data_IF_593039897770
#
_entry.id   IF_593039897770
#
_cell.length_a   1.000
_cell.length_b   1.000
_cell.length_c   1.000
_cell.angle_alpha   90.00
_cell.angle_beta   90.00
_cell.angle_gamma   90.00
#
_symmetry.space_group_name_H-M   'P 1'
#
loop_
_entity.id
_entity.type
_entity.pdbx_description
1 polymer ?
#
# COMPACT_ATOMS: atom_id res chain seq x y z
N UNK A 1 -84.39 -34.83 9.77
CA UNK A 1 -83.88 -34.26 8.65
C UNK A 1 -83.04 -35.04 7.80
N UNK A 2 -82.86 -35.19 6.71
CA UNK A 2 -82.07 -36.12 6.08
C UNK A 2 -80.45 -35.79 5.82
N UNK A 3 -79.31 -36.68 6.47
CA UNK A 3 -78.25 -36.41 6.95
C UNK A 3 -77.35 -36.81 5.52
N UNK A 4 -78.05 -37.14 4.53
CA UNK A 4 -77.04 -37.42 3.03
C UNK A 4 -76.85 -36.15 2.50
N UNK A 5 -75.67 -35.95 2.17
CA UNK A 5 -75.14 -34.86 1.45
C UNK A 5 -75.93 -34.49 -0.14
N UNK A 6 -76.31 -33.41 0.09
CA UNK A 6 -77.30 -33.09 -1.49
C UNK A 6 -75.77 -31.96 -2.10
N UNK A 7 -75.44 -32.71 -3.36
CA UNK A 7 -74.35 -32.88 -4.56
C UNK A 7 -75.01 -31.45 -5.11
N UNK A 8 -74.55 -30.11 -5.49
CA UNK A 8 -75.15 -28.94 -6.26
C UNK A 8 -74.17 -29.06 -7.10
N UNK A 9 -74.58 -29.39 -8.60
CA UNK A 9 -74.04 -29.36 -9.86
C UNK A 9 -74.60 -28.19 -10.84
N UNK A 10 -73.49 -27.76 -11.56
CA UNK A 10 -73.89 -26.89 -12.39
C UNK A 10 -74.76 -25.29 -11.58
N UNK A 11 -73.64 -24.94 -10.24
CA UNK A 11 -74.00 -23.25 -10.20
C UNK A 11 -73.95 -22.13 -10.88
N UNK A 12 -73.92 -21.61 -11.53
CA UNK A 12 -73.73 -20.62 -12.01
C UNK A 12 -72.93 -19.38 -11.02
N UNK A 13 -72.30 -18.14 -11.46
CA UNK A 13 -71.55 -17.84 -10.57
C UNK A 13 -71.83 -16.79 -9.89
N UNK A 14 -72.40 -16.82 -8.10
CA UNK A 14 -72.98 -15.63 -7.75
C UNK A 14 -72.58 -13.97 -7.94
N UNK A 15 -73.54 -13.20 -8.39
CA UNK A 15 -73.31 -12.08 -8.52
C UNK A 15 -73.90 -11.03 -7.56
N UNK A 16 -74.68 -11.38 -6.58
CA UNK A 16 -75.11 -10.50 -5.27
C UNK A 16 -74.21 -11.60 -4.35
N UNK A 17 -74.41 -10.54 -2.66
CA UNK A 17 -73.09 -11.08 -1.78
C UNK A 17 -74.04 -12.25 -0.77
N UNK A 18 -75.15 -12.70 -1.15
CA UNK A 18 -75.85 -13.61 -0.56
C UNK A 18 -75.52 -14.99 -1.47
N UNK A 19 -75.16 -15.11 -2.91
CA UNK A 19 -75.17 -16.23 -3.84
C UNK A 19 -74.41 -17.26 -3.70
N UNK A 20 -74.36 -18.66 -3.82
CA UNK A 20 -73.78 -19.40 -3.57
C UNK A 20 -72.41 -18.80 -4.20
N UNK A 21 -71.22 -19.10 -3.92
CA UNK A 21 -69.80 -19.12 -4.58
C UNK A 21 -69.25 -20.30 -5.12
N UNK A 22 -69.86 -20.48 -6.72
CA UNK A 22 -69.21 -21.91 -7.76
C UNK A 22 -67.77 -22.07 -7.61
N UNK A 23 -67.40 -23.22 -7.95
CA UNK A 23 -65.72 -23.45 -7.91
C UNK A 23 -64.98 -23.05 -8.73
N UNK A 24 -65.31 -21.75 -10.03
CA UNK A 24 -64.44 -21.24 -10.76
C UNK A 24 -64.12 -19.73 -10.24
N UNK A 25 -65.38 -19.31 -9.28
CA UNK A 25 -64.98 -18.29 -8.66
C UNK A 25 -63.72 -18.00 -7.17
N UNK A 26 -64.32 -19.37 -6.77
CA UNK A 26 -63.24 -20.30 -5.68
C UNK A 26 -62.22 -20.49 -6.19
N UNK A 27 -62.04 -20.69 -7.46
CA UNK A 27 -60.70 -21.12 -8.22
C UNK A 27 -59.92 -19.69 -8.17
N UNK A 28 -60.49 -18.80 -8.56
CA UNK A 28 -60.05 -17.49 -9.28
C UNK A 28 -59.18 -16.83 -7.84
N UNK A 29 -60.41 -16.61 -7.23
CA UNK A 29 -59.95 -16.32 -5.66
C UNK A 29 -58.70 -17.06 -5.01
N UNK A 30 -58.78 -18.33 -5.18
CA UNK A 30 -57.42 -19.19 -4.84
C UNK A 30 -56.01 -18.48 -5.42
N UNK A 31 -56.40 -18.56 -7.13
CA UNK A 31 -55.25 -18.36 -7.93
C UNK A 31 -54.87 -16.44 -7.78
N UNK A 32 -55.41 -15.69 -7.55
CA UNK A 32 -55.24 -14.26 -7.50
C UNK A 32 -54.84 -13.85 -6.22
N UNK A 33 -55.07 -14.96 -5.10
CA UNK A 33 -54.53 -14.65 -3.63
C UNK A 33 -53.21 -15.52 -3.68
N UNK A 34 -52.76 -16.73 -4.12
CA UNK A 34 -51.68 -17.24 -4.39
C UNK A 34 -50.63 -16.46 -5.40
N UNK A 35 -50.99 -16.06 -6.40
CA UNK A 35 -50.37 -14.81 -7.47
C UNK A 35 -49.50 -13.73 -6.30
N UNK A 36 -50.80 -12.90 -5.67
CA UNK A 36 -50.68 -12.19 -4.70
C UNK A 36 -49.23 -12.09 -3.71
N UNK A 37 -49.51 -13.20 -2.83
CA UNK A 37 -48.54 -14.00 -2.11
C UNK A 37 -47.35 -13.94 -2.33
N UNK A 38 -47.30 -14.70 -3.81
CA UNK A 38 -46.08 -15.03 -4.57
C UNK A 38 -45.28 -13.52 -4.93
N UNK A 39 -46.13 -12.66 -5.63
CA UNK A 39 -45.28 -11.76 -5.54
C UNK A 39 -44.91 -10.88 -4.52
N UNK A 40 -45.42 -10.47 -3.23
CA UNK A 40 -45.09 -9.99 -2.26
C UNK A 40 -43.97 -11.04 -1.62
N UNK A 41 -44.15 -11.99 -1.66
CA UNK A 41 -42.99 -13.29 -0.65
C UNK A 41 -41.74 -12.68 -1.81
N UNK A 42 -42.02 -12.52 -3.29
CA UNK A 42 -40.72 -12.14 -4.20
C UNK A 42 -40.14 -10.72 -3.77
N UNK A 43 -41.14 -9.96 -3.72
CA UNK A 43 -41.01 -8.75 -3.17
C UNK A 43 -39.56 -8.53 -1.67
N UNK A 44 -39.98 -9.70 -0.80
CA UNK A 44 -39.26 -9.71 0.54
C UNK A 44 -38.54 -10.36 0.30
N UNK A 45 -38.52 -11.22 -0.29
CA UNK A 45 -36.95 -11.86 -1.05
C UNK A 45 -35.83 -10.95 -1.54
N UNK A 46 -36.20 -9.87 -2.54
CA UNK A 46 -35.54 -8.86 -3.37
C UNK A 46 -35.45 -7.79 -1.93
N UNK A 47 -36.23 -7.48 -1.08
CA UNK A 47 -35.80 -6.75 -0.35
C UNK A 47 -34.29 -6.98 0.38
N UNK A 48 -34.57 -8.66 1.74
CA UNK A 48 -33.85 -9.52 2.41
C UNK A 48 -32.30 -9.59 1.36
N UNK A 49 -32.14 -9.73 0.10
CA UNK A 49 -31.30 -9.76 -0.83
C UNK A 49 -30.74 -8.01 -0.66
N UNK A 50 -31.13 -7.07 -0.99
CA UNK A 50 -30.50 -5.91 -0.87
C UNK A 50 -30.25 -5.41 0.20
N UNK A 51 -30.73 -6.00 1.58
CA UNK A 51 -30.66 -5.18 2.63
C UNK A 51 -29.28 -6.02 3.02
N UNK A 52 -29.21 -7.47 2.78
CA UNK A 52 -27.68 -8.21 2.93
C UNK A 52 -27.03 -7.71 1.87
N UNK A 53 -26.80 -7.49 1.22
CA UNK A 53 -25.86 -6.27 -0.03
C UNK A 53 -25.82 -5.14 1.06
N UNK A 54 -26.24 -4.32 0.97
CA UNK A 54 -26.12 -3.19 1.86
C UNK A 54 -25.38 -3.49 3.12
N UNK A 55 -25.61 -4.34 4.13
CA UNK A 55 -24.79 -5.07 5.46
C UNK A 55 -23.80 -5.28 4.82
N UNK A 56 -23.41 -5.97 3.75
CA UNK A 56 -22.08 -6.54 3.01
C UNK A 56 -20.86 -5.51 3.00
N UNK A 57 -21.80 -4.82 2.18
CA UNK A 57 -20.87 -3.06 1.81
C UNK A 57 -20.96 -2.49 2.86
N UNK A 58 -21.67 -2.56 4.02
CA UNK A 58 -21.14 -1.48 5.33
C UNK A 58 -20.03 -1.89 6.26
N UNK A 59 -20.33 -3.44 5.89
CA UNK A 59 -18.90 -4.19 6.85
C UNK A 59 -17.67 -3.92 6.30
N UNK A 60 -17.72 -3.92 4.59
CA UNK A 60 -16.44 -4.15 3.94
C UNK A 60 -16.08 -2.36 4.09
N UNK A 61 -16.57 -1.43 3.90
CA UNK A 61 -16.58 -0.36 4.31
C UNK A 61 -16.00 0.02 5.69
N UNK A 62 -16.57 -0.54 6.79
CA UNK A 62 -16.51 -0.47 7.99
C UNK A 62 -14.46 -1.03 7.97
N UNK A 63 -14.37 -2.09 7.65
CA UNK A 63 -13.29 -3.07 7.79
C UNK A 63 -12.29 -2.08 7.27
N UNK A 64 -12.44 -1.54 5.87
CA UNK A 64 -11.80 -0.34 4.75
C UNK A 64 -10.91 0.27 5.93
N UNK A 65 -12.39 1.13 6.63
CA UNK A 65 -12.13 2.35 7.03
C UNK A 65 -10.95 1.90 8.07
N UNK A 66 -11.14 0.70 8.66
CA UNK A 66 -10.81 0.60 9.99
C UNK A 66 -9.07 0.37 10.02
N UNK A 67 -8.87 -0.32 8.76
CA UNK A 67 -7.48 -0.55 7.96
C UNK A 67 -7.14 0.52 8.31
N UNK A 68 -7.26 1.33 7.06
CA UNK A 68 -6.78 2.77 6.80
C UNK A 68 -6.63 3.53 7.98
N UNK A 69 -7.25 3.66 8.80
CA UNK A 69 -7.55 4.19 9.76
C UNK A 69 -5.80 3.41 10.79
N UNK A 70 -5.76 2.93 11.07
CA UNK A 70 -4.61 1.85 11.72
C UNK A 70 -3.59 2.02 10.71
N UNK A 71 -3.25 2.22 9.41
CA UNK A 71 -2.02 2.03 8.55
C UNK A 71 -1.83 3.60 8.96
N UNK A 72 -2.82 4.62 8.81
CA UNK A 72 -2.18 6.28 9.08
C UNK A 72 -1.65 6.13 10.32
N UNK A 73 -2.01 5.76 11.85
CA UNK A 73 -1.91 5.29 12.67
C UNK A 73 -0.53 5.14 13.10
N UNK A 74 0.20 3.60 12.47
CA UNK A 74 1.30 3.39 12.47
C UNK A 74 2.33 4.24 12.25
N UNK A 75 1.84 4.94 10.84
CA UNK A 75 2.62 6.02 9.76
C UNK A 75 2.88 7.36 10.81
N UNK A 76 2.16 7.48 11.64
CA UNK A 76 1.91 8.24 12.89
C UNK A 76 3.08 8.40 13.89
N UNK A 77 2.54 6.62 14.22
CA UNK A 77 3.58 6.28 15.46
C UNK A 77 5.20 5.92 14.71
N UNK A 78 5.36 5.77 13.64
CA UNK A 78 6.75 5.51 13.09
C UNK A 78 7.71 7.02 12.73
N UNK A 79 6.73 8.23 12.22
CA UNK A 79 6.99 9.56 12.21
C UNK A 79 7.45 10.17 13.35
N UNK A 80 6.88 9.78 14.80
CA UNK A 80 6.94 9.97 15.90
C UNK A 80 8.51 9.65 16.24
N UNK A 81 8.48 8.27 16.21
CA UNK A 81 9.56 7.82 16.62
C UNK A 81 11.09 8.34 15.88
N UNK A 82 10.86 8.20 14.40
CA UNK A 82 12.18 9.01 13.75
C UNK A 82 12.29 10.46 14.08
N UNK A 83 11.39 11.35 14.65
CA UNK A 83 11.38 12.80 14.94
C UNK A 83 11.99 12.48 16.58
N UNK A 84 11.88 11.72 17.19
CA UNK A 84 12.64 11.56 18.28
C UNK A 84 14.13 11.02 18.13
N UNK A 85 14.42 10.43 17.75
CA UNK A 85 15.60 10.29 17.22
C UNK A 85 16.31 10.66 16.88
N UNK A 86 16.06 12.01 15.36
CA UNK A 86 16.34 12.77 15.34
C UNK A 86 16.86 13.58 16.13
N UNK A 87 15.69 14.21 17.18
CA UNK A 87 15.66 15.05 18.17
C UNK A 87 17.02 14.65 19.10
N UNK A 88 17.25 13.47 19.63
CA UNK A 88 17.99 12.66 20.27
C UNK A 88 19.17 12.90 19.55
N UNK A 89 19.29 12.75 18.36
CA UNK A 89 21.06 12.83 17.58
C UNK A 89 21.50 14.43 17.31
N UNK A 90 20.67 15.44 17.51
CA UNK A 90 20.82 16.67 17.61
C UNK A 90 21.26 16.88 18.82
N UNK A 91 20.39 16.89 19.66
CA UNK A 91 20.99 16.75 21.73
C UNK A 91 22.58 16.38 21.61
N UNK A 92 22.37 15.00 20.84
CA UNK A 92 23.84 14.43 21.44
C UNK A 92 25.11 14.88 20.37
N UNK A 93 24.96 15.63 19.65
CA UNK A 93 25.76 16.59 18.47
C UNK A 93 26.11 17.68 18.93
N UNK A 94 25.31 18.48 19.70
CA UNK A 94 24.96 19.59 20.36
C UNK A 94 25.99 19.36 21.82
N UNK A 95 26.04 18.71 22.36
CA UNK A 95 26.54 18.24 23.75
C UNK A 95 28.05 18.38 23.25
N UNK A 96 28.28 17.20 22.31
CA UNK A 96 29.67 16.84 21.51
C UNK A 96 30.32 17.58 20.83
N UNK A 97 29.48 19.02 20.28
CA UNK A 97 29.98 19.94 19.75
C UNK A 97 30.65 20.76 21.01
N UNK A 98 29.73 21.24 22.02
CA UNK A 98 29.89 21.99 23.15
C UNK A 98 31.71 21.58 23.89
N UNK A 99 31.62 20.30 24.64
CA UNK A 99 32.27 19.85 24.87
C UNK A 99 33.94 19.42 23.84
N UNK A 100 33.65 19.40 22.84
CA UNK A 100 34.67 20.06 21.83
C UNK A 100 35.44 21.00 21.92
N UNK A 101 34.25 22.38 21.88
CA UNK A 101 34.84 23.28 21.98
C UNK A 101 35.40 23.57 23.19
N UNK A 102 35.14 23.45 24.29
CA UNK A 102 35.45 23.82 25.82
C UNK A 102 36.45 23.19 25.59
N UNK A 103 37.09 21.60 25.39
CA UNK A 103 37.61 21.33 25.39
C UNK A 103 39.44 21.87 24.25
N UNK A 104 38.86 22.64 23.84
CA UNK A 104 39.83 23.24 22.67
C UNK A 104 40.26 24.81 22.97
N UNK A 105 39.05 25.39 23.86
CA UNK A 105 39.59 26.43 24.75
C UNK A 105 40.37 26.14 26.00
N UNK A 106 40.00 25.05 26.39
CA UNK A 106 41.18 24.88 27.58
C UNK A 106 42.66 24.66 26.95
N UNK A 107 42.73 24.26 25.85
CA UNK A 107 44.04 24.24 25.11
C UNK A 107 44.25 25.12 24.97
N UNK A 108 43.78 25.99 24.45
CA UNK A 108 44.31 27.77 24.09
C UNK A 108 45.02 28.24 25.45
N UNK A 109 43.83 27.98 26.26
CA UNK A 109 44.09 28.78 27.80
C UNK A 109 45.09 28.31 28.30
N UNK A 110 45.89 26.88 28.58
CA UNK A 110 46.50 26.26 28.47
C UNK A 110 47.92 26.71 28.11
N UNK A 111 47.84 26.82 26.51
CA UNK A 111 48.98 27.16 25.93
C UNK A 111 49.47 28.41 26.22
N UNK A 112 48.20 29.13 25.84
CA UNK A 112 48.52 30.93 26.33
C UNK A 112 49.38 31.18 27.71
N UNK A 113 49.06 30.23 28.78
CA UNK A 113 49.66 29.91 30.14
C UNK A 113 51.17 29.96 30.59
N UNK A 114 51.31 28.48 29.41
CA UNK A 114 52.62 28.18 28.68
C UNK A 114 53.69 28.93 28.31
N UNK A 115 52.59 30.02 27.26
CA UNK A 115 53.88 30.78 26.25
C UNK A 115 54.18 32.03 27.74
N UNK A 116 53.40 31.91 28.53
CA UNK A 116 53.54 33.59 29.62
C UNK A 116 54.51 33.23 30.08
N UNK A 117 54.59 32.10 30.57
CA UNK A 117 55.82 31.19 31.75
C UNK A 117 57.10 31.49 30.52
N UNK A 118 56.97 30.71 29.82
CA UNK A 118 58.12 30.72 28.84
C UNK A 118 58.77 32.47 28.39
N UNK A 119 57.76 33.10 28.18
CA UNK A 119 58.45 34.42 28.33
C UNK A 119 59.14 35.23 29.41
N UNK A 120 58.50 35.29 30.46
CA UNK A 120 58.83 35.16 32.04
C UNK A 120 60.27 34.48 31.84
N UNK A 121 60.47 33.12 31.57
CA UNK A 121 61.57 32.67 31.72
C UNK A 121 62.58 33.05 31.14
N UNK A 122 62.16 33.23 29.88
CA UNK A 122 63.42 34.54 28.85
C UNK A 122 63.63 35.24 29.69
N UNK A 123 62.77 36.56 29.67
CA UNK A 123 62.96 37.64 30.40
C UNK A 123 63.88 37.68 31.56
N UNK A 124 63.63 36.65 32.34
CA UNK A 124 64.31 36.46 33.86
C UNK A 124 66.06 36.05 33.11
N UNK A 125 65.70 34.96 32.18
CA UNK A 125 67.55 34.64 31.92
C UNK A 125 67.76 35.53 31.21
N UNK A 126 67.54 36.56 30.47
CA UNK A 126 68.08 37.80 29.62
C UNK A 126 68.76 38.74 30.97
N UNK A 127 67.86 39.02 31.96
CA UNK A 127 68.25 40.19 32.72
C UNK A 127 68.96 39.28 33.51
N UNK A 128 69.22 37.85 34.43
CA UNK A 128 70.42 37.26 34.68
C UNK A 128 71.83 37.05 33.71
N UNK A 129 71.69 36.98 32.71
CA UNK A 129 72.81 37.24 31.85
C UNK A 129 72.82 38.76 31.91
N UNK A 130 72.30 39.37 31.76
CA UNK A 130 72.94 40.76 32.04
C UNK A 130 73.84 41.06 32.84
N UNK A 131 73.31 40.54 34.05
CA UNK A 131 73.72 41.24 35.58
C UNK A 131 75.18 40.25 35.63
N UNK A 132 75.66 38.96 35.33
CA UNK A 132 76.42 38.43 35.09
C UNK A 132 77.47 39.16 34.16
N UNK A 133 76.85 39.21 32.98
CA UNK A 133 78.05 40.01 32.15
C UNK A 133 78.73 41.66 33.10
N UNK A 134 77.92 42.30 33.23
CA UNK A 134 77.61 43.58 34.05
C UNK A 134 79.14 43.56 35.59
N UNK A 135 78.41 42.27 35.81
CA UNK A 135 79.63 41.61 37.35
C UNK A 135 80.88 41.15 36.63
N UNK A 136 81.24 40.43 35.67
CA UNK A 136 82.38 40.22 35.22
C UNK A 136 83.02 41.14 34.64
N UNK A 137 82.53 42.50 33.91
CA UNK A 137 83.13 43.51 33.42
C UNK A 137 83.64 44.68 34.71
N UNK A 138 83.00 44.76 35.47
CA UNK A 138 83.53 44.98 36.30
C UNK A 138 84.39 44.33 37.61
N UNK A 139 84.54 43.36 37.69
CA UNK A 139 85.46 42.32 37.92
C UNK A 139 87.03 42.66 37.12
N UNK A 140 86.38 42.74 35.54
CA UNK A 140 88.06 42.90 34.64
C UNK A 140 88.23 44.63 35.13
N UNK A 141 87.42 45.57 34.82
CA UNK A 141 88.06 47.22 35.44
C UNK A 141 88.74 47.12 36.88
N UNK A 142 88.06 46.07 37.69
CA UNK A 142 88.86 46.35 39.17
C UNK A 142 90.24 45.57 38.82
N UNK A 143 90.50 44.51 38.39
CA UNK A 143 91.67 43.26 38.50
C UNK A 143 92.75 44.91 37.65
N UNK A 144 91.82 45.40 36.27
CA UNK A 144 93.00 46.35 35.42
C UNK A 144 93.79 47.57 36.41
N UNK A 145 92.85 48.08 37.29
CA UNK A 145 93.00 48.93 38.46
C UNK A 145 94.00 48.15 39.34
N UNK A 146 93.75 47.35 39.60
CA UNK A 146 94.85 46.72 40.76
C UNK A 146 96.25 46.35 39.80
N UNK A 147 96.13 46.35 38.80
CA UNK A 147 97.80 45.67 38.16
C UNK A 147 98.09 47.02 37.96
N UNK A 148 97.39 48.12 37.97
CA UNK A 148 97.62 49.63 37.32
C UNK A 148 98.44 50.02 38.26
N UNK A 149 97.80 49.76 39.84
CA UNK A 149 98.44 50.12 41.27
C UNK A 149 99.51 49.47 41.35
N UNK A 150 99.70 48.01 41.37
CA UNK A 150 101.07 47.36 41.33
C UNK A 150 102.13 47.55 40.43
N UNK A 151 102.28 48.39 39.42
CA UNK A 151 102.96 48.49 38.39
C UNK A 151 103.45 49.80 39.13
N UNK A 152 102.52 50.72 39.34
CA UNK A 152 102.90 52.19 40.19
C UNK A 152 103.75 52.06 41.22
N UNK A 153 103.16 51.00 42.18
CA UNK A 153 104.26 50.55 43.20
C UNK A 153 105.76 49.56 42.85
N UNK A 154 105.33 49.43 41.64
CA UNK A 154 106.91 48.56 41.56
C UNK A 154 107.73 49.81 40.89
N UNK A 155 107.32 50.72 39.90
CA UNK A 155 108.08 51.72 39.53
C UNK A 155 108.34 52.44 41.02
N UNK A 156 107.57 52.85 41.50
CA UNK A 156 107.58 53.42 43.36
C UNK A 156 108.70 53.09 43.59
N UNK A 157 108.62 51.38 44.08
CA UNK A 157 110.16 50.95 44.63
C UNK A 157 111.34 50.94 44.37
N UNK A 158 111.05 50.86 42.41
CA UNK A 158 112.73 51.12 41.91
C UNK A 158 112.95 52.49 42.15
N UNK A 159 112.22 53.59 42.04
CA UNK A 159 113.03 54.55 42.33
C UNK A 159 113.42 55.00 43.75
N UNK A 160 112.56 54.00 45.27
CA UNK A 160 112.97 54.38 46.34
C UNK A 160 114.58 53.30 46.89
N UNK A 161 114.38 52.19 45.63
CA UNK A 161 115.83 51.45 46.40
C UNK A 161 116.87 52.12 45.52
N UNK A 162 116.75 52.83 44.55
CA UNK A 162 117.86 53.40 43.74
C UNK A 162 118.22 54.94 44.55
N UNK A 163 117.32 55.49 45.49
CA UNK A 163 117.45 55.91 46.59
C UNK A 163 118.14 55.56 47.98
N UNK A 164 117.95 54.52 47.92
CA UNK A 164 118.38 53.76 49.30
C UNK A 164 119.82 52.95 49.34
N UNK A 165 119.85 52.75 47.93
CA UNK A 165 121.64 52.27 47.58
C UNK A 165 122.35 54.04 47.82
N UNK A 166 121.68 55.03 47.36
CA UNK A 166 122.49 55.94 47.45
C UNK A 166 122.81 56.68 49.04
N UNK A 167 122.05 55.99 50.37
CA UNK A 167 122.13 56.54 51.41
C UNK A 167 122.60 55.29 52.43
N UNK A 168 122.73 53.82 51.28
CA UNK A 168 123.67 53.29 52.08
C UNK A 168 125.20 53.47 52.21
N UNK A 169 125.18 53.85 51.07
CA UNK A 169 126.93 54.88 50.82
C UNK A 169 127.75 55.84 52.45
N UNK A 170 126.62 56.12 52.84
CA UNK A 170 126.38 56.75 53.93
C UNK A 170 126.80 56.15 55.62
N UNK A 171 125.49 55.07 55.64
CA UNK A 171 125.49 54.35 56.77
C UNK A 171 126.51 53.39 57.29
N UNK A 172 128.15 53.02 56.28
CA UNK A 172 128.86 52.02 57.10
C UNK A 172 129.43 52.97 58.71
N UNK A 173 129.26 54.17 58.70
CA UNK A 173 129.69 54.55 60.32
C UNK A 173 128.94 54.15 61.25
N UNK A 174 127.76 53.13 60.98
CA UNK A 174 126.85 52.79 62.43
C UNK A 174 126.68 51.22 62.47
N UNK A 175 127.43 50.66 61.73
CA UNK A 175 126.97 48.72 61.80
C UNK A 175 127.58 48.04 63.15
N UNK A 176 126.29 47.18 62.87
CA UNK A 176 126.45 45.95 64.26
C UNK A 176 127.41 45.18 63.53
N UNK A 177 128.22 44.44 64.35
CA UNK A 177 129.68 43.89 64.32
C UNK A 177 128.97 41.86 64.09
N UNK A 178 130.07 40.87 63.23
CA UNK A 178 129.56 39.89 63.64
C UNK A 178 129.96 39.30 64.72
N UNK A 179 129.74 38.32 65.59
CA UNK A 179 130.69 37.76 66.53
C UNK A 179 131.96 36.92 66.47
N UNK A 180 131.94 36.93 65.13
CA UNK A 180 132.93 36.22 65.02
C UNK A 180 133.76 36.93 63.47
N UNK A 181 135.45 36.51 62.90
CA UNK A 181 135.51 37.09 61.37
C UNK A 181 134.96 35.92 60.52
N UNK A 182 134.60 34.31 61.13
CA UNK A 182 133.59 34.02 60.20
C UNK A 182 132.10 34.18 59.71
N UNK A 183 131.29 35.31 60.29
CA UNK A 183 130.20 36.35 60.06
C UNK A 183 129.15 35.26 59.64
N UNK A 184 129.57 33.99 60.44
CA UNK A 184 128.09 33.08 60.70
C UNK A 184 126.95 32.98 61.70
N UNK A 185 127.25 33.94 62.72
CA UNK A 185 126.50 34.03 63.28
C UNK A 185 126.58 35.90 64.10
N UNK A 186 125.16 36.49 64.31
CA UNK A 186 125.33 38.03 65.41
C UNK A 186 124.54 37.32 66.43
N UNK A 187 125.43 37.34 67.87
CA UNK A 187 124.38 37.72 68.96
C UNK A 187 124.17 38.61 69.31
N UNK A 188 122.73 39.36 69.51
CA UNK A 188 122.39 40.15 69.68
C UNK A 188 122.73 40.18 70.89
N UNK A 189 123.27 41.50 71.76
CA UNK A 189 123.97 41.20 73.69
C UNK A 189 124.84 40.78 73.47
N UNK A 190 126.01 40.55 72.66
CA UNK A 190 126.86 39.91 72.93
C UNK A 190 127.38 38.77 72.54
N UNK A 191 128.77 38.13 72.55
CA UNK A 191 129.33 36.63 72.56
C UNK A 191 128.96 36.13 73.85
N UNK A 192 128.08 34.91 73.77
CA UNK A 192 127.44 34.05 74.82
C UNK A 192 126.75 34.32 75.29
N UNK A 193 126.22 35.14 75.10
CA UNK A 193 124.79 36.19 75.71
C UNK A 193 123.24 34.30 75.57
N UNK A 194 122.87 33.96 76.60
CA UNK A 194 122.11 33.05 76.61
C UNK A 194 120.32 33.85 76.90
N UNK A 195 120.40 34.91 77.67
CA UNK A 195 119.38 35.42 77.41
C UNK A 195 118.35 35.92 76.70
N UNK A 196 116.91 35.97 76.12
CA UNK A 196 116.27 36.20 74.93
C UNK A 196 116.45 38.16 75.22
N UNK A 197 117.03 38.42 73.59
CA UNK A 197 117.04 39.71 73.34
C UNK A 197 115.77 40.20 72.80
N UNK A 198 115.26 40.89 73.59
CA UNK A 198 113.73 41.49 72.60
C UNK A 198 114.21 42.26 71.53
N UNK A 199 113.72 41.86 70.44
CA UNK A 199 114.08 43.01 69.25
C UNK A 199 112.98 43.61 68.88
N UNK A 200 113.16 45.27 69.59
CA UNK A 200 111.44 45.70 69.75
C UNK A 200 111.79 46.77 67.95
N UNK A 201 110.73 46.87 67.75
CA UNK A 201 111.08 47.84 66.74
C UNK A 201 111.99 47.69 65.17
N UNK A 202 111.93 45.96 64.61
CA UNK A 202 112.65 45.12 63.63
C UNK A 202 110.70 45.93 62.90
N UNK A 203 111.66 46.72 61.74
CA UNK A 203 111.11 47.39 60.77
C UNK A 203 110.18 46.10 60.40
N UNK A 204 109.53 46.63 58.64
CA UNK A 204 108.79 45.28 58.10
C UNK A 204 110.27 44.83 57.27
N UNK A 205 110.66 43.38 56.31
CA UNK A 205 111.49 43.05 56.20
C UNK A 205 111.29 43.22 54.74
N UNK A 206 111.88 44.12 53.81
CA UNK A 206 111.83 44.29 52.10
C UNK A 206 112.41 43.19 51.59
N UNK A 207 114.02 42.70 51.62
CA UNK A 207 114.25 41.86 50.96
C UNK A 207 114.02 40.24 51.61
N UNK A 208 114.46 39.58 50.78
CA UNK A 208 113.76 38.02 51.28
C UNK A 208 114.74 37.65 51.96
N UNK A 209 116.31 38.03 52.42
CA UNK A 209 116.72 37.49 53.91
C UNK A 209 116.58 38.29 54.99
N UNK A 210 115.42 39.10 55.14
CA UNK A 210 115.68 40.35 56.35
C UNK A 210 114.51 38.82 57.08
N UNK A 211 114.79 39.54 58.31
CA UNK A 211 113.81 39.18 59.18
C UNK A 211 112.22 39.82 59.23
N UNK A 212 111.94 38.95 59.40
CA UNK A 212 110.11 38.87 59.09
C UNK A 212 109.38 39.58 60.29
N UNK A 213 108.90 40.52 60.46
CA UNK A 213 108.03 41.11 61.39
C UNK A 213 106.83 40.40 61.80
N UNK A 214 105.79 40.54 63.28
CA UNK A 214 104.80 40.02 63.80
C UNK A 214 103.95 41.24 62.61
N UNK A 215 103.98 42.02 62.24
CA UNK A 215 102.84 42.68 62.04
C UNK A 215 102.69 42.09 60.28
N UNK A 216 104.16 42.01 59.64
CA UNK A 216 103.91 40.93 58.01
C UNK A 216 103.34 39.95 58.19
N UNK A 217 103.81 38.92 59.42
CA UNK A 217 103.43 37.48 59.76
C UNK A 217 101.58 37.61 59.91
N UNK A 218 101.56 38.86 60.41
CA UNK A 218 100.08 38.70 60.86
C UNK A 218 99.21 39.17 59.82
N UNK A 219 99.77 40.39 58.77
CA UNK A 219 99.18 41.02 57.60
C UNK A 219 98.70 39.41 56.56
N UNK A 220 99.87 38.82 56.55
CA UNK A 220 100.07 37.55 55.57
C UNK A 220 99.21 36.77 55.90
N UNK A 221 98.99 36.51 57.62
CA UNK A 221 97.96 35.38 58.02
C UNK A 221 96.34 35.85 57.87
N UNK A 222 96.23 37.30 58.17
CA UNK A 222 94.73 37.64 57.56
C UNK A 222 94.76 37.51 56.09
N UNK A 223 95.34 38.21 55.61
CA UNK A 223 95.11 37.96 54.03
C UNK A 223 94.91 36.49 53.62
N UNK A 224 95.72 35.76 53.93
CA UNK A 224 95.60 33.93 53.75
C UNK A 224 93.97 34.03 53.64
N UNK A 225 93.52 34.50 55.08
CA UNK A 225 92.49 33.25 55.31
C UNK A 225 91.11 34.18 55.09
N UNK A 226 90.89 35.42 54.71
CA UNK A 226 90.81 36.16 54.10
C UNK A 226 90.47 35.64 52.71
N UNK A 227 91.68 35.35 51.80
CA UNK A 227 90.87 34.94 50.58
C UNK A 227 90.46 33.23 50.48
N UNK A 228 91.10 32.87 51.54
CA UNK A 228 90.07 31.18 51.57
C UNK A 228 89.10 31.71 51.69
N UNK A 229 88.63 32.62 52.96
CA UNK A 229 87.22 32.25 53.36
C UNK A 229 85.97 33.14 51.94
N UNK A 230 86.92 33.93 50.81
CA UNK A 230 86.48 34.40 50.02
C UNK A 230 85.98 33.28 48.94
N UNK A 231 87.17 32.25 48.71
CA UNK A 231 87.24 31.51 47.90
C UNK A 231 86.41 30.18 48.04
N UNK A 232 85.88 29.93 49.63
CA UNK A 232 84.87 28.98 50.14
C UNK A 232 83.30 30.01 50.01
N UNK A 233 83.19 30.57 50.09
CA UNK A 233 81.81 31.69 50.16
C UNK A 233 81.64 31.82 48.33
N UNK A 234 82.45 31.40 47.03
CA UNK A 234 82.26 31.19 46.09
C UNK A 234 81.63 30.03 46.07
N UNK A 235 82.26 28.98 46.49
CA UNK A 235 82.42 27.10 46.63
C UNK A 235 80.48 27.25 46.61
N UNK A 236 80.34 28.18 47.83
CA UNK A 236 79.12 27.88 48.62
C UNK A 236 77.81 28.74 47.64
N UNK A 237 78.42 29.62 46.53
CA UNK A 237 77.16 30.03 46.01
C UNK A 237 77.08 29.46 44.58
N UNK A 238 78.31 28.74 44.40
CA UNK A 238 78.28 27.80 42.99
C UNK A 238 77.34 26.70 43.27
N UNK A 239 77.54 26.29 45.13
CA UNK A 239 76.91 24.91 44.78
C UNK A 239 75.60 25.59 45.08
N UNK A 240 75.01 26.38 45.95
CA UNK A 240 73.31 26.69 45.61
C UNK A 240 73.06 27.15 44.34
N UNK A 241 73.34 28.03 43.68
CA UNK A 241 73.59 27.89 42.15
C UNK A 241 73.44 26.43 41.52
N UNK A 242 73.85 25.89 41.54
CA UNK A 242 73.64 24.20 40.70
C UNK A 242 72.71 23.44 41.44
N UNK A 243 72.40 23.19 43.01
CA UNK A 243 70.95 22.83 43.62
C UNK A 243 69.79 23.72 42.89
N UNK A 244 69.85 25.26 42.35
CA UNK A 244 68.59 25.78 41.73
C UNK A 244 68.42 25.19 40.54
N UNK A 245 69.26 24.83 39.94
CA UNK A 245 69.47 24.48 38.21
C UNK A 245 68.62 23.54 38.23
N UNK A 246 69.40 22.42 39.52
CA UNK A 246 68.92 20.62 39.15
C UNK A 246 67.56 20.75 39.51
N UNK A 247 67.26 21.64 40.81
CA UNK A 247 65.72 21.30 40.89
C UNK A 247 64.72 22.26 39.45
N UNK A 248 65.26 23.37 39.23
CA UNK A 248 64.72 23.90 37.89
C UNK A 248 64.13 22.83 37.05
N UNK A 249 65.65 22.51 36.48
CA UNK A 249 65.59 20.91 35.58
C UNK A 249 64.68 20.00 36.01
N UNK A 250 64.59 19.47 37.10
CA UNK A 250 63.35 18.81 37.62
C UNK A 250 62.24 19.04 37.31
N UNK A 251 62.06 20.43 38.25
CA UNK A 251 61.01 20.75 38.06
C UNK A 251 60.35 20.96 36.48
N UNK A 252 60.91 21.57 35.23
CA UNK A 252 60.71 21.15 33.91
C UNK A 252 60.29 19.78 33.43
N UNK A 253 61.45 19.10 33.80
CA UNK A 253 61.24 17.41 33.29
C UNK A 253 59.88 17.32 34.04
N UNK A 254 59.34 17.12 35.10
CA UNK A 254 58.35 17.00 35.21
C UNK A 254 56.62 17.42 34.93
N UNK A 255 57.11 19.03 34.81
CA UNK A 255 55.78 19.24 34.19
C UNK A 255 55.65 19.26 32.71
N UNK A 256 56.83 18.78 32.19
CA UNK A 256 56.48 18.45 30.18
C UNK A 256 56.27 16.90 30.56
N UNK A 257 56.52 16.17 31.27
CA UNK A 257 56.28 14.84 31.28
C UNK A 257 54.66 14.95 31.53
N UNK A 258 54.14 15.28 32.26
CA UNK A 258 52.89 15.92 32.92
C UNK A 258 51.90 15.77 31.69
N UNK A 259 52.47 17.36 31.20
CA UNK A 259 52.20 18.08 30.09
C UNK A 259 51.76 17.06 28.66
N UNK A 260 52.59 16.34 28.45
CA UNK A 260 52.27 15.13 27.71
C UNK A 260 51.31 14.13 27.82
N UNK A 261 51.49 13.42 28.83
CA UNK A 261 50.65 12.57 29.43
C UNK A 261 48.99 13.21 29.86
N UNK A 262 48.79 14.18 29.42
CA UNK A 262 47.77 14.91 29.49
C UNK A 262 47.03 14.95 28.07
N UNK A 263 48.09 15.21 27.24
CA UNK A 263 48.02 15.64 26.04
C UNK A 263 48.01 13.94 25.23
N UNK A 264 48.49 13.42 25.60
CA UNK A 264 47.81 12.09 25.25
C UNK A 264 46.98 11.32 25.58
N UNK A 265 46.62 11.43 26.49
CA UNK A 265 45.21 11.28 27.42
C UNK A 265 44.12 11.92 26.40
N UNK A 266 44.06 13.30 26.22
CA UNK A 266 43.52 14.32 25.41
C UNK A 266 43.37 13.20 23.94
N UNK A 267 44.21 12.96 23.64
CA UNK A 267 44.25 11.98 21.72
C UNK A 267 43.40 10.74 22.16
N UNK A 268 43.79 9.90 22.85
CA UNK A 268 42.84 9.01 23.36
C UNK A 268 41.67 9.04 23.73
N UNK A 269 41.04 10.31 24.46
CA UNK A 269 39.86 10.54 24.32
C UNK A 269 39.23 11.38 23.06
N UNK A 270 39.72 11.41 22.26
CA UNK A 270 39.32 11.63 21.40
C UNK A 270 39.45 10.25 20.09
N UNK A 271 40.10 9.87 20.24
CA UNK A 271 40.11 8.52 19.16
C UNK A 271 39.03 8.04 19.89
N UNK A 272 38.85 7.20 21.18
CA UNK A 272 37.57 6.84 21.20
C UNK A 272 35.79 7.53 21.45
N UNK A 273 36.03 9.29 21.30
CA UNK A 273 34.68 9.91 20.76
C UNK A 273 34.98 9.31 19.57
N UNK A 274 35.62 9.57 18.85
CA UNK A 274 35.61 9.36 16.82
C UNK A 274 35.60 8.07 16.47
N UNK A 275 35.75 7.21 17.34
CA UNK A 275 35.33 5.07 17.55
C UNK A 275 34.08 5.30 17.71
N UNK A 276 33.54 5.95 18.35
CA UNK A 276 31.67 5.80 19.40
C UNK A 276 30.97 6.59 17.98
N UNK A 277 31.59 7.74 17.15
CA UNK A 277 30.89 8.31 16.15
C UNK A 277 30.87 7.42 14.88
N UNK A 278 32.00 7.19 14.75
CA UNK A 278 31.76 6.60 13.44
C UNK A 278 31.22 5.02 13.33
N UNK A 279 30.85 4.64 14.98
CA UNK A 279 29.71 3.60 15.10
C UNK A 279 28.30 3.90 15.13
N UNK A 280 28.20 5.49 15.54
CA UNK A 280 26.96 5.40 15.70
C UNK A 280 26.28 5.53 13.86
N UNK A 281 27.11 6.24 13.19
CA UNK A 281 26.82 6.82 11.99
C UNK A 281 26.67 5.11 11.06
N UNK A 282 27.81 4.12 11.43
CA UNK A 282 27.32 3.34 10.99
C UNK A 282 26.24 2.35 10.80
N UNK A 283 25.17 2.49 12.22
CA UNK A 283 24.30 2.05 13.06
C UNK A 283 23.11 2.79 12.31
N UNK A 284 23.34 4.18 12.03
CA UNK A 284 22.42 4.91 11.91
C UNK A 284 22.09 4.61 10.32
N UNK A 285 23.11 4.32 9.02
CA UNK A 285 23.46 3.58 7.88
C UNK A 285 22.81 3.01 7.80
N UNK A 286 23.33 1.69 8.64
CA UNK A 286 22.23 0.44 8.52
C UNK A 286 20.94 0.13 8.81
N UNK A 287 20.53 1.33 10.09
CA UNK A 287 18.80 1.71 9.93
C UNK A 287 18.11 2.43 9.21
N UNK A 288 18.90 2.99 8.41
CA UNK A 288 18.24 3.60 7.66
C UNK A 288 18.09 3.36 6.26
N UNK A 289 18.76 2.32 5.52
CA UNK A 289 18.39 1.34 4.56
C UNK A 289 18.13 0.21 4.81
N UNK A 290 17.71 -0.62 6.37
CA UNK A 290 16.45 -1.59 6.45
C UNK A 290 15.38 -0.67 6.44
N UNK A 291 15.05 0.43 6.82
CA UNK A 291 13.73 1.64 6.62
C UNK A 291 13.33 2.00 5.74
N UNK A 292 14.04 2.17 4.85
CA UNK A 292 13.75 2.00 3.38
C UNK A 292 13.65 0.59 2.36
N UNK A 293 14.39 0.00 2.46
CA UNK A 293 14.24 -1.75 2.10
C UNK A 293 12.92 -1.46 2.75
N UNK A 294 12.43 -2.00 3.53
CA UNK A 294 11.09 -2.27 4.25
C UNK A 294 9.88 -1.48 3.57
N UNK A 295 10.13 0.12 3.56
CA UNK A 295 8.91 1.12 2.99
C UNK A 295 9.23 0.64 1.36
N UNK A 296 9.86 0.27 1.02
CA UNK A 296 10.21 -0.13 -0.62
C UNK A 296 9.23 -1.23 -0.73
N UNK A 297 9.31 -2.58 0.34
CA UNK A 297 8.76 -4.11 -0.13
C UNK A 297 7.22 -3.59 0.42
N UNK A 298 6.87 -2.74 0.63
CA UNK A 298 5.66 -1.75 1.51
C UNK A 298 5.27 -1.34 0.63
N UNK A 299 5.70 -0.97 -0.62
CA UNK A 299 5.09 -0.48 -1.52
C UNK A 299 4.44 -1.31 -2.95
N UNK A 300 6.03 -2.31 -3.13
CA UNK A 300 5.85 -3.27 -3.78
C UNK A 300 4.38 -4.04 -3.40
N UNK A 301 4.25 -4.45 -2.43
CA UNK A 301 2.73 -5.13 -0.96
C UNK A 301 1.73 -4.50 -1.82
N UNK A 302 1.76 -3.48 -1.78
CA UNK A 302 0.52 -2.57 -2.29
C UNK A 302 0.64 -2.44 -3.72
N UNK A 303 1.74 -2.81 -4.49
CA UNK A 303 1.47 -2.06 -6.05
C UNK A 303 0.57 -3.59 -6.66
N UNK A 304 1.34 -4.95 -5.34
CA UNK A 304 0.77 -6.06 -6.13
C UNK A 304 -0.51 -6.60 -5.80
N UNK A 305 -1.15 -5.59 -4.69
CA UNK A 305 -2.44 -5.76 -4.24
C UNK A 305 -3.28 -4.94 -4.82
N UNK A 306 -3.10 -3.81 -5.24
CA UNK A 306 -3.74 -3.28 -6.36
C UNK A 306 -3.94 -3.63 -7.60
N UNK A 307 -2.99 -3.92 -7.99
CA UNK A 307 -3.23 -5.31 -9.60
C UNK A 307 -4.18 -5.61 -9.50
N UNK A 308 -3.90 -6.86 -8.37
CA UNK A 308 -5.21 -8.07 -8.14
C UNK A 308 -6.32 -7.46 -7.62
N UNK A 309 -6.58 -6.22 -7.26
CA UNK A 309 -8.12 -5.71 -7.08
C UNK A 309 -8.36 -5.04 -8.32
N UNK A 310 -7.52 -4.65 -8.98
CA UNK A 310 -8.01 -4.20 -10.34
C UNK A 310 -8.21 -5.65 -11.68
N UNK A 311 -7.98 -6.36 -11.41
CA UNK A 311 -8.01 -7.84 -12.46
C UNK A 311 -8.91 -8.09 -11.62
N UNK A 312 -9.46 -8.44 -10.44
CA UNK A 312 -10.63 -9.06 -9.77
C UNK A 312 -11.88 -7.89 -10.06
N UNK A 313 -11.89 -6.35 -10.34
CA UNK A 313 -13.11 -5.31 -10.48
C UNK A 313 -12.70 -5.78 -12.12
N UNK A 314 -12.02 -6.17 -13.25
CA UNK A 314 -12.14 -6.29 -14.79
C UNK A 314 -12.71 -8.19 -14.83
N UNK A 315 -12.55 -8.61 -14.09
CA UNK A 315 -13.21 -9.86 -14.24
C UNK A 315 -14.92 -10.04 -13.51
N UNK A 316 -15.16 -9.47 -12.57
CA UNK A 316 -16.20 -9.48 -12.07
C UNK A 316 -17.02 -8.63 -13.26
N UNK A 317 -16.35 -6.97 -13.70
CA UNK A 317 -17.13 -6.24 -14.81
C UNK A 317 -17.52 -7.38 -16.03
N UNK A 318 -16.51 -7.82 -16.10
CA UNK A 318 -16.76 -9.35 -17.15
C UNK A 318 -17.55 -9.81 -17.26
N UNK A 319 -17.76 -10.50 -16.32
CA UNK A 319 -18.91 -11.62 -15.92
C UNK A 319 -20.18 -10.72 -15.41
N UNK A 320 -20.46 -9.89 -14.86
CA UNK A 320 -21.29 -8.79 -15.08
C UNK A 320 -21.91 -8.63 -16.43
N UNK A 321 -21.04 -8.32 -17.35
CA UNK A 321 -21.85 -8.23 -18.50
C UNK A 321 -22.18 -9.24 -19.33
N UNK A 322 -21.09 -10.60 -19.20
CA UNK A 322 -21.73 -11.78 -19.88
C UNK A 322 -23.19 -12.53 -19.38
N UNK A 323 -23.20 -11.81 -17.93
CA UNK A 323 -24.54 -12.58 -16.97
C UNK A 323 -25.84 -11.57 -17.84
N UNK A 324 -25.12 -10.15 -17.93
CA UNK A 324 -26.42 -9.72 -17.98
C UNK A 324 -26.72 -10.02 -19.57
N UNK A 325 -25.78 -10.02 -20.88
CA UNK A 325 -25.96 -10.64 -22.06
C UNK A 325 -26.71 -11.84 -22.42
N UNK A 326 -26.58 -13.04 -21.28
CA UNK A 326 -26.74 -14.09 -21.29
C UNK A 326 -28.36 -14.23 -20.75
N UNK A 327 -28.64 -13.23 -19.97
CA UNK A 327 -29.93 -12.77 -19.16
C UNK A 327 -30.92 -12.35 -20.55
N UNK A 328 -30.25 -11.15 -21.15
CA UNK A 328 -30.92 -10.82 -22.50
C UNK A 328 -31.28 -12.18 -23.21
N UNK A 329 -30.46 -12.04 -23.72
CA UNK A 329 -30.60 -13.36 -24.91
C UNK A 329 -31.31 -14.60 -24.44
N UNK A 330 -31.80 -14.66 -23.26
CA UNK A 330 -32.93 -15.32 -22.13
C UNK A 330 -34.37 -14.68 -22.58
N UNK A 331 -34.39 -13.44 -22.53
CA UNK A 331 -35.60 -12.54 -22.47
C UNK A 331 -36.36 -12.24 -24.11
N UNK A 332 -35.15 -12.65 -25.33
CA UNK A 332 -35.29 -12.87 -26.21
C UNK A 332 -35.91 -13.89 -26.93
N UNK A 333 -35.42 -14.70 -26.55
CA UNK A 333 -35.61 -15.88 -26.48
C UNK A 333 -37.01 -16.40 -26.25
N UNK A 334 -37.39 -16.14 -24.75
CA UNK A 334 -39.02 -16.04 -24.66
C UNK A 334 -39.82 -15.72 -25.38
N UNK A 335 -39.69 -13.88 -25.66
CA UNK A 335 -40.52 -13.07 -26.29
C UNK A 335 -40.33 -14.12 -28.11
N UNK A 336 -39.59 -14.57 -28.68
CA UNK A 336 -39.95 -15.35 -29.95
C UNK A 336 -40.88 -16.29 -29.98
N UNK A 337 -40.21 -17.16 -28.42
CA UNK A 337 -40.61 -18.28 -27.87
C UNK A 337 -42.67 -17.68 -28.05
N UNK A 338 -43.05 -16.87 -26.80
CA UNK A 338 -44.15 -15.94 -26.58
C UNK A 338 -45.04 -15.99 -28.38
N UNK A 339 -43.89 -15.44 -29.08
CA UNK A 339 -44.41 -14.75 -30.09
C UNK A 339 -45.22 -15.90 -31.15
N UNK A 340 -44.21 -17.28 -31.15
CA UNK A 340 -44.98 -18.28 -31.78
C UNK A 340 -46.10 -18.86 -31.35
N UNK A 341 -46.00 -18.79 -29.91
CA UNK A 341 -47.55 -19.49 -29.34
C UNK A 341 -48.35 -18.51 -29.32
N UNK A 342 -48.00 -17.34 -29.54
CA UNK A 342 -49.50 -16.25 -30.13
C UNK A 342 -49.69 -16.94 -31.38
N UNK A 343 -48.92 -17.01 -32.27
CA UNK A 343 -49.19 -17.49 -34.03
C UNK A 343 -49.71 -18.65 -34.04
N UNK A 344 -49.51 -19.36 -33.21
CA UNK A 344 -50.16 -21.02 -33.29
C UNK A 344 -51.57 -21.00 -32.78
N UNK A 345 -51.72 -20.13 -31.50
CA UNK A 345 -53.12 -19.74 -31.51
C UNK A 345 -54.04 -19.40 -32.06
N UNK A 346 -53.45 -18.33 -33.29
CA UNK A 346 -54.13 -17.52 -34.49
C UNK A 346 -54.19 -18.41 -34.96
N UNK A 347 -53.32 -18.99 -35.27
CA UNK A 347 -53.80 -20.36 -36.09
C UNK A 347 -54.49 -21.64 -36.46
N UNK A 348 -55.04 -22.00 -34.82
CA UNK A 348 -55.56 -22.91 -34.60
C UNK A 348 -57.11 -22.52 -34.67
N UNK A 349 -57.04 -20.93 -34.02
CA UNK A 349 -58.39 -20.47 -33.84
C UNK A 349 -59.16 -20.49 -35.42
N UNK A 350 -58.41 -20.08 -36.81
CA UNK A 350 -58.48 -19.55 -37.65
C UNK A 350 -59.00 -20.89 -38.23
N UNK A 351 -58.11 -21.98 -38.24
CA UNK A 351 -58.42 -23.47 -38.61
C UNK A 351 -59.85 -23.90 -38.03
N UNK A 352 -60.00 -23.71 -37.09
CA UNK A 352 -61.12 -24.20 -36.13
C UNK A 352 -62.60 -23.60 -36.65
N UNK A 353 -62.46 -21.96 -36.51
CA UNK A 353 -63.22 -21.32 -37.06
C UNK A 353 -63.77 -21.77 -38.22
N UNK A 354 -62.54 -22.00 -39.25
CA UNK A 354 -62.74 -22.81 -41.40
C UNK A 354 -63.91 -24.10 -40.90
N UNK A 355 -63.06 -24.72 -39.98
CA UNK A 355 -63.76 -26.13 -40.03
C UNK A 355 -65.23 -26.19 -39.20
N UNK A 356 -65.76 -25.48 -38.49
CA UNK A 356 -67.05 -24.80 -38.30
C UNK A 356 -67.66 -24.38 -39.21
N UNK A 357 -67.49 -23.45 -39.47
CA UNK A 357 -68.10 -23.17 -40.99
C UNK A 357 -68.27 -24.37 -42.09
N UNK A 358 -67.27 -25.10 -42.31
CA UNK A 358 -67.53 -26.10 -43.48
C UNK A 358 -68.49 -26.93 -42.95
N UNK A 359 -68.33 -27.18 -41.34
CA UNK A 359 -69.46 -28.12 -41.16
C UNK A 359 -71.08 -27.65 -41.29
N UNK A 360 -71.05 -26.13 -40.58
CA UNK A 360 -72.22 -25.59 -40.60
C UNK A 360 -72.49 -25.47 -42.00
N UNK A 361 -71.90 -25.43 -43.05
CA UNK A 361 -72.25 -25.52 -44.50
C UNK A 361 -72.82 -26.59 -44.67
N UNK A 362 -72.16 -27.48 -44.73
CA UNK A 362 -72.55 -29.03 -44.71
C UNK A 362 -73.78 -29.32 -44.14
N UNK A 363 -74.04 -29.33 -42.98
CA UNK A 363 -75.10 -29.19 -41.93
C UNK A 363 -76.15 -28.49 -42.97
N UNK A 364 -76.53 -27.37 -43.24
CA UNK A 364 -77.30 -26.27 -44.43
C UNK A 364 -77.71 -26.99 -45.58
N UNK A 365 -77.05 -27.45 -46.87
CA UNK A 365 -76.92 -28.82 -47.47
C UNK A 365 -77.47 -30.12 -47.12
N UNK A 366 -77.56 -30.47 -45.97
CA UNK A 366 -77.81 -31.62 -46.12
C UNK A 366 -79.48 -32.42 -45.84
N UNK A 367 -80.15 -33.27 -46.27
CA UNK A 367 -81.77 -33.31 -46.04
C UNK A 367 -81.59 -33.86 -44.62
N UNK A 368 -82.64 -33.11 -44.08
CA UNK A 368 -83.23 -32.98 -42.58
C UNK A 368 -84.14 -33.93 -42.51
N UNK A 369 -84.36 -34.91 -41.50
CA UNK A 369 -85.58 -35.00 -41.01
C UNK A 369 -86.86 -34.35 -40.33
N UNK A 370 -88.26 -34.33 -40.72
CA UNK A 370 -88.78 -33.64 -39.44
C UNK A 370 -88.25 -34.07 -38.31
N UNK A 371 -87.84 -34.80 -37.82
CA UNK A 371 -88.17 -35.02 -36.31
C UNK A 371 -86.78 -36.20 -36.48
N UNK A 372 -86.64 -36.48 -35.37
CA UNK A 372 -85.57 -37.20 -34.51
C UNK A 372 -85.63 -38.59 -34.54
N UNK A 373 -87.04 -38.90 -34.91
CA UNK A 373 -87.85 -40.55 -35.25
C UNK A 373 -87.43 -41.26 -36.58
N UNK A 374 -86.58 -39.86 -37.62
CA UNK A 374 -86.38 -40.22 -39.01
C UNK A 374 -87.43 -40.72 -39.64
N UNK A 375 -88.80 -40.81 -39.29
CA UNK A 375 -90.44 -41.31 -39.73
C UNK A 375 -90.23 -40.18 -41.30
N UNK A 376 -89.92 -39.12 -41.34
CA UNK A 376 -90.32 -38.60 -42.57
C UNK A 376 -89.50 -37.32 -42.26
N UNK A 377 -89.20 -37.00 -44.03
CA UNK A 377 -88.88 -35.86 -44.12
C UNK A 377 -89.74 -35.00 -45.09
N UNK A 378 -89.94 -33.75 -44.63
CA UNK A 378 -90.83 -32.53 -45.44
C UNK A 378 -89.40 -32.23 -46.49
N UNK A 379 -89.52 -32.17 -47.74
CA UNK A 379 -88.79 -31.14 -48.73
C UNK A 379 -88.78 -29.93 -48.41
N UNK A 380 -88.31 -28.51 -48.04
CA UNK A 380 -88.40 -27.50 -48.24
C UNK A 380 -88.47 -27.41 -46.71
N UNK A 381 -88.25 -28.16 -45.50
CA UNK A 381 -88.11 -28.08 -44.19
C UNK A 381 -89.63 -28.36 -43.48
N UNK A 382 -89.02 -28.34 -42.00
CA UNK A 382 -90.06 -28.51 -41.22
C UNK A 382 -91.61 -27.80 -41.20
N UNK A 383 -92.51 -28.32 -41.49
CA UNK A 383 -93.70 -27.35 -41.62
C UNK A 383 -93.70 -26.86 -42.62
N UNK A 384 -93.30 -26.79 -43.98
CA UNK A 384 -93.28 -26.70 -45.02
C UNK A 384 -94.36 -27.13 -46.13
N UNK A 385 -95.39 -26.05 -46.11
CA UNK A 385 -96.83 -26.60 -47.09
C UNK A 385 -96.57 -26.87 -48.75
N UNK A 386 -95.56 -25.45 -48.93
CA UNK A 386 -95.25 -25.32 -50.65
C UNK A 386 -94.32 -26.63 -51.09
N UNK A 387 -95.22 -26.91 -51.98
CA UNK A 387 -94.27 -28.11 -52.91
C UNK A 387 -92.83 -28.03 -53.19
N UNK A 388 -92.24 -28.90 -52.86
CA UNK A 388 -90.47 -28.69 -53.26
C UNK A 388 -90.53 -30.17 -54.85
N UNK A 389 -90.34 -29.31 -55.93
CA UNK A 389 -90.38 -29.69 -57.53
C UNK A 389 -89.10 -30.57 -57.04
N UNK A 390 -88.44 -31.78 -57.25
CA UNK A 390 -87.76 -32.82 -57.17
C UNK A 390 -87.37 -33.11 -58.67
N UNK A 391 -86.44 -32.77 -59.25
CA UNK A 391 -86.24 -33.06 -60.67
C UNK A 391 -84.61 -33.66 -60.62
N UNK A 392 -84.66 -34.83 -61.89
CA UNK A 392 -83.35 -35.91 -62.13
C UNK A 392 -83.83 -36.93 -61.13
N UNK A 393 -84.89 -37.24 -60.67
CA UNK A 393 -85.45 -38.48 -59.95
C UNK A 393 -84.95 -38.96 -61.26
N UNK A 394 -84.01 -40.47 -60.74
CA UNK A 394 -83.92 -41.57 -61.89
C UNK A 394 -84.99 -42.37 -61.71
N UNK A 395 -85.10 -43.65 -62.67
CA UNK A 395 -86.45 -44.02 -62.64
C UNK A 395 -86.10 -44.92 -61.43
N UNK A 396 -87.71 -45.35 -60.84
CA UNK A 396 -87.62 -46.31 -59.52
C UNK A 396 -87.81 -47.73 -59.89
N UNK A 397 -86.38 -48.09 -59.37
CA UNK A 397 -86.64 -49.23 -59.51
C UNK A 397 -87.15 -50.73 -58.48
N UNK A 398 -86.65 -50.09 -57.53
CA UNK A 398 -87.96 -50.81 -55.76
C UNK A 398 -89.06 -50.29 -55.83
N UNK A 399 -89.67 -51.12 -54.61
CA UNK A 399 -91.19 -51.00 -54.62
C UNK A 399 -90.82 -49.49 -53.68
N UNK A 400 -89.89 -49.15 -53.04
CA UNK A 400 -89.74 -48.12 -52.24
C UNK A 400 -89.32 -46.95 -53.17
N UNK A 401 -88.91 -46.79 -54.26
CA UNK A 401 -88.61 -45.78 -54.72
C UNK A 401 -89.33 -44.49 -55.40
N UNK A 402 -89.15 -43.44 -55.47
CA UNK A 402 -89.68 -42.23 -56.33
C UNK A 402 -89.98 -43.16 -57.50
N UNK A 403 -91.83 -42.94 -58.04
CA UNK A 403 -91.79 -43.13 -59.48
C UNK A 403 -91.64 -41.35 -60.17
N UNK A 404 -90.79 -41.69 -61.16
CA UNK A 404 -90.74 -40.72 -61.64
C UNK A 404 -91.32 -40.78 -62.89
N UNK A 405 -91.63 -38.62 -63.31
CA UNK A 405 -92.65 -38.83 -64.46
C UNK A 405 -92.67 -39.72 -65.82
N UNK A 406 -91.50 -40.26 -66.61
CA UNK A 406 -91.65 -41.08 -67.46
C UNK A 406 -91.75 -42.42 -66.99
N UNK A 407 -92.04 -42.82 -65.90
CA UNK A 407 -92.63 -43.56 -65.44
C UNK A 407 -94.00 -44.18 -65.10
N UNK A 408 -94.75 -42.55 -64.64
CA UNK A 408 -95.88 -42.76 -64.77
C UNK A 408 -96.67 -42.37 -66.05
N UNK A 409 -95.46 -41.93 -66.97
CA UNK A 409 -96.27 -41.53 -68.18
C UNK A 409 -96.68 -42.47 -68.98
N UNK A 410 -95.56 -43.68 -68.97
CA UNK A 410 -95.50 -44.72 -69.88
C UNK A 410 -96.81 -45.89 -69.25
N UNK A 411 -96.95 -45.41 -67.97
CA UNK A 411 -97.93 -46.45 -67.19
C UNK A 411 -99.49 -45.60 -67.99
N UNK A 412 -99.51 -44.51 -67.60
CA UNK A 412 -100.66 -43.88 -68.36
C UNK A 412 -100.87 -43.85 -69.99
N UNK A 413 -100.04 -43.90 -70.46
CA UNK A 413 -99.96 -44.63 -72.07
C UNK A 413 -100.36 -46.02 -72.19
N UNK A 414 -99.67 -46.67 -71.40
CA UNK A 414 -100.18 -48.40 -71.53
C UNK A 414 -101.72 -48.40 -71.69
N UNK A 415 -102.01 -47.69 -70.05
CA UNK A 415 -103.62 -47.74 -70.12
C UNK A 415 -104.42 -47.50 -70.56
N UNK A 416 -103.97 -45.99 -71.66
CA UNK A 416 -104.69 -45.64 -72.64
C UNK A 416 -105.24 -46.28 -73.64
N UNK A 417 -103.98 -46.93 -74.25
CA UNK A 417 -103.82 -47.89 -75.31
C UNK A 417 -104.90 -49.24 -74.97
N UNK A 418 -104.83 -49.50 -73.79
CA UNK A 418 -105.58 -50.95 -73.47
C UNK A 418 -107.02 -50.48 -73.29
N UNK A 419 -107.44 -49.06 -72.95
CA UNK A 419 -108.96 -48.91 -72.95
C UNK A 419 -108.98 -48.51 -74.20
N UNK A 420 -108.40 -48.11 -75.22
CA UNK A 420 -108.37 -47.69 -77.08
C UNK A 420 -108.77 -49.07 -77.39
N UNK A 421 -107.85 -50.21 -76.96
CA UNK A 421 -108.25 -51.34 -77.96
C UNK A 421 -109.38 -51.68 -77.49
N UNK A 422 -109.71 -51.90 -75.97
CA UNK A 422 -111.12 -52.93 -75.72
C UNK A 422 -112.25 -51.90 -76.56
N UNK A 423 -111.77 -50.54 -76.50
CA UNK A 423 -113.45 -49.59 -77.39
C UNK A 423 -113.42 -50.20 -78.59
N UNK A 424 -112.31 -50.58 -79.49
CA UNK A 424 -112.55 -51.16 -81.02
C UNK A 424 -112.86 -52.15 -81.03
N UNK A 425 -112.81 -52.92 -79.39
CA UNK A 425 -113.11 -54.49 -79.64
C UNK A 425 -115.05 -54.50 -79.51
N UNK A 426 -115.22 -53.32 -79.07
CA UNK A 426 -117.34 -52.90 -78.73
C UNK A 426 -117.68 -52.90 -79.80
N UNK A 427 -116.60 -51.34 -80.85
CA UNK A 427 -117.21 -51.20 -82.01
C UNK A 427 -117.29 -52.44 -83.03
N UNK A 428 -116.34 -53.21 -82.93
CA UNK A 428 -116.53 -54.52 -83.97
C UNK A 428 -117.29 -55.63 -83.67
N UNK A 429 -118.03 -55.54 -82.38
CA UNK A 429 -118.89 -56.33 -81.75
C UNK A 429 -120.50 -55.21 -82.02
N UNK A 430 -120.57 -54.44 -82.15
CA UNK A 430 -121.81 -53.58 -82.23
C UNK A 430 -121.83 -53.76 -83.95
N UNK A 431 -120.95 -53.90 -84.81
CA UNK A 431 -120.75 -54.05 -86.41
C UNK A 431 -121.20 -55.15 -86.67
N UNK A 432 -121.16 -56.28 -86.00
CA UNK A 432 -121.07 -57.10 -86.04
C UNK A 432 -122.90 -57.89 -85.83
N UNK A 433 -123.01 -57.46 -84.68
CA UNK A 433 -125.02 -56.92 -84.58
C UNK A 433 -125.45 -56.77 -85.16
N UNK A 434 -125.12 -55.47 -85.53
CA UNK A 434 -125.91 -54.96 -86.61
C UNK A 434 -126.05 -55.75 -88.09
N UNK A 435 -125.45 -56.75 -88.22
CA UNK A 435 -124.91 -57.47 -89.96
C UNK A 435 -126.02 -58.63 -89.26
N UNK A 436 -126.12 -59.15 -88.40
CA UNK A 436 -126.81 -60.35 -87.71
C UNK A 436 -128.40 -59.50 -87.68
N UNK A 437 -128.49 -58.53 -87.50
CA UNK A 437 -129.87 -58.22 -87.73
C UNK A 437 -130.49 -57.85 -89.01
N UNK A 438 -129.77 -57.55 -89.55
CA UNK A 438 -130.19 -56.67 -91.13
C UNK A 438 -130.40 -58.60 -91.58
N UNK A 439 -129.59 -59.65 -91.55
CA UNK A 439 -129.65 -61.28 -91.73
C UNK A 439 -130.94 -61.64 -91.33
N UNK A 440 -131.34 -61.58 -89.80
CA UNK A 440 -132.82 -62.22 -90.07
C UNK A 440 -133.67 -61.38 -90.35
N UNK A 441 -133.55 -60.31 -90.69
CA UNK A 441 -135.07 -59.36 -91.45
C UNK A 441 -135.20 -59.60 -92.73
N UNK A 442 -133.93 -60.29 -93.39
CA UNK A 442 -134.08 -60.83 -94.80
C UNK A 442 -135.04 -62.10 -94.66
N UNK A 443 -134.46 -62.80 -93.93
CA UNK A 443 -134.91 -64.14 -93.76
C UNK A 443 -136.35 -64.30 -93.42
N UNK A 444 -137.26 -63.01 -92.30
CA UNK A 444 -138.46 -62.75 -92.13
C UNK A 444 -139.07 -62.81 -93.59
N UNK A 445 -138.45 -61.77 -94.28
CA UNK A 445 -139.17 -61.47 -95.74
C UNK A 445 -139.59 -62.67 -96.78
N UNK A 446 -138.71 -63.19 -96.62
CA UNK A 446 -138.24 -64.52 -97.28
C UNK A 446 -139.34 -65.49 -97.43
N UNK A 447 -139.40 -65.94 -95.75
CA UNK A 447 -140.41 -66.87 -95.64
C UNK A 447 -142.18 -66.30 -95.67
N UNK A 448 -142.20 -64.85 -95.60
CA UNK A 448 -144.04 -64.63 -95.82
C UNK A 448 -144.01 -64.70 -97.11
N UNK A 449 -143.07 -64.67 -97.96
CA UNK A 449 -143.37 -64.50 -99.89
C UNK A 449 -143.64 -66.00 -100.18
N UNK A 450 -142.81 -66.96 -99.56
CA UNK A 450 -143.22 -68.80 -99.79
C UNK A 450 -144.56 -69.16 -99.50
N UNK A 451 -144.94 -68.79 -98.13
CA UNK A 451 -146.45 -68.68 -97.72
C UNK A 451 -147.27 -68.31 -98.52
N UNK A 452 -147.15 -67.03 -98.82
CA UNK A 452 -148.61 -66.56 -100.20
C UNK A 452 -148.30 -67.52 -101.11
N UNK A 453 -147.75 -67.58 -102.12
CA UNK A 453 -147.33 -68.28 -103.53
C UNK A 453 -148.07 -69.92 -103.33
N UNK A 454 -148.06 -70.50 -102.04
CA UNK A 454 -148.66 -72.30 -102.15
C UNK A 454 -149.90 -72.20 -101.79
N UNK A 455 -150.54 -71.35 -101.31
CA UNK A 455 -151.87 -71.28 -101.10
C UNK A 455 -153.04 -70.79 -102.46
N UNK A 456 -152.31 -70.47 -103.12
CA UNK A 456 -153.17 -69.89 -104.70
C UNK A 456 -152.78 -71.06 -105.92
N UNK A 457 -152.17 -72.37 -105.40
CA UNK A 457 -152.43 -72.89 -106.18
C UNK A 457 -153.08 -74.20 -106.49
N UNK A 458 -154.05 -74.58 -104.75
CA UNK A 458 -155.56 -75.10 -104.70
C UNK A 458 -156.50 -74.93 -105.20
N UNK A 459 -156.42 -73.57 -106.29
CA UNK A 459 -157.86 -73.19 -107.14
C UNK A 459 -157.69 -73.33 -108.60
N UNK A 460 -157.83 -74.55 -109.47
CA UNK A 460 -157.30 -74.27 -110.43
C UNK A 460 -158.08 -76.04 -111.19
#
# INVERSE_FOLDING_TARGET
GSTTPVTLTNVAAGVNPTDAVNYSQLSSLSTSTSTGISTAQSGVDSLSTGLSTTNSNVTSLSTSTSTGISTAQSGVDSLSTGLSTTNSNVSSLSTSASTGISTAQSGVDSLSTGLSTTNSNVSSLSTSASTGISTAQSGVDSLSTGLSTTNSNVTSLSTSTSSAISTLSNSASNSVQYDDSMHSKVTLGGVGSTTPVTLTNVAAGVNPTDAVNYSQLSSLSTSTSTGISTAQSGVDSLSTGLSTTNSNVTSLSTSTSTGISTAQSGVDSLSTGLSTTNSNVSSLSTSASTGISTAQSGVDSLSTGLSTTNSNVSSLSTSASTGISTAQSGVDSLSTGLSTTNSNVTSLSTSTSSAISTLSNSAANSVQYDDSMHSKVTLGGVGSTTPVTLTNVAAGVNPTDAVNYSQLSSLSTSTSTGISTAQSGVDSLSTGLSTTNSNVSSLSTSASTGISTAQSGVDS
#
